data_IF_457914041457
#
_entry.id   IF_457914041457
#
_cell.length_a   1.000
_cell.length_b   1.000
_cell.length_c   1.000
_cell.angle_alpha   90.00
_cell.angle_beta   90.00
_cell.angle_gamma   90.00
#
_symmetry.space_group_name_H-M   'P 1'
#
loop_
_entity.id
_entity.type
_entity.pdbx_description
1 polymer ?
#
# COMPACT_ATOMS: atom_id res chain seq x y z
N UNK A 1 -29.14 2.68 1.04
CA UNK A 1 -28.24 1.45 1.11
C UNK A 1 -27.06 1.46 1.32
N UNK A 2 -26.12 0.64 2.04
CA UNK A 2 -24.79 0.75 2.49
C UNK A 2 -24.03 -0.26 1.16
N UNK A 3 -23.15 0.53 0.61
CA UNK A 3 -22.79 -0.14 -0.68
C UNK A 3 -21.20 -0.23 -0.70
N UNK A 4 -20.49 -0.82 -0.88
CA UNK A 4 -19.16 -1.31 -0.28
C UNK A 4 -18.82 -1.85 -0.97
N UNK A 5 -17.43 -1.79 -2.06
CA UNK A 5 -16.73 -1.75 -3.66
C UNK A 5 -15.31 -2.03 -2.66
N UNK A 6 -15.09 -3.29 -3.39
CA UNK A 6 -13.64 -3.15 -3.58
C UNK A 6 -12.52 -2.12 -4.48
N UNK A 7 -11.12 -2.10 -3.78
CA UNK A 7 -10.12 -1.30 -4.15
C UNK A 7 -10.07 -0.97 -5.67
N UNK A 8 -10.47 -1.74 -6.36
CA UNK A 8 -10.62 -1.76 -8.09
C UNK A 8 -11.56 -1.02 -8.56
N UNK A 9 -12.76 -0.33 -7.59
CA UNK A 9 -13.57 0.53 -7.93
C UNK A 9 -13.40 1.55 -7.62
N UNK A 10 -12.17 2.09 -7.02
CA UNK A 10 -11.85 3.89 -6.33
C UNK A 10 -11.09 4.50 -7.03
N UNK A 11 -10.91 3.71 -8.51
CA UNK A 11 -10.37 4.68 -9.31
C UNK A 11 -10.52 5.93 -10.06
N UNK A 12 -10.64 6.86 -10.74
CA UNK A 12 -10.63 7.77 -10.93
C UNK A 12 -11.93 7.99 -12.23
N UNK A 13 -11.34 6.82 -12.69
CA UNK A 13 -12.21 6.48 -14.20
C UNK A 13 -13.44 5.90 -13.33
N UNK A 14 -13.57 4.94 -12.49
CA UNK A 14 -15.26 4.66 -12.31
C UNK A 14 -15.59 5.83 -11.16
N UNK A 15 -15.02 6.75 -10.54
CA UNK A 15 -15.62 8.18 -9.80
C UNK A 15 -16.10 8.65 -10.55
N UNK A 16 -15.92 8.80 -12.04
CA UNK A 16 -16.31 9.75 -12.76
C UNK A 16 -17.30 9.54 -13.54
N UNK A 17 -17.22 7.63 -13.76
CA UNK A 17 -18.73 7.42 -14.31
C UNK A 17 -19.75 7.79 -13.62
N UNK A 18 -19.87 7.27 -12.32
CA UNK A 18 -20.70 7.01 -11.03
C UNK A 18 -21.16 8.74 -10.80
N UNK A 19 -20.66 9.94 -11.12
CA UNK A 19 -20.76 11.17 -10.94
C UNK A 19 -20.94 11.33 -9.56
N UNK A 20 -22.52 11.88 -9.32
CA UNK A 20 -22.95 11.99 -7.67
C UNK A 20 -23.41 10.84 -6.78
N UNK A 21 -23.56 9.51 -7.94
CA UNK A 21 -23.63 8.08 -7.04
C UNK A 21 -22.81 7.79 -6.92
N UNK A 22 -21.21 8.47 -6.98
CA UNK A 22 -20.53 8.19 -5.82
C UNK A 22 -20.18 8.30 -4.48
N UNK A 23 -20.82 9.44 -3.97
CA UNK A 23 -20.85 9.97 -2.87
C UNK A 23 -21.94 8.92 -1.93
N UNK A 24 -21.23 8.68 -0.78
CA UNK A 24 -21.76 7.48 0.26
C UNK A 24 -20.99 6.10 0.24
N UNK A 25 -20.30 5.70 -1.06
CA UNK A 25 -19.56 4.38 -1.54
C UNK A 25 -18.67 4.48 -0.33
N UNK A 26 -18.87 3.07 0.17
CA UNK A 26 -17.53 2.48 0.76
C UNK A 26 -16.46 1.67 0.51
N UNK A 27 -15.34 1.98 0.50
CA UNK A 27 -14.51 1.42 -0.13
C UNK A 27 -13.33 0.81 1.04
N UNK A 28 -13.08 -0.39 1.07
CA UNK A 28 -12.35 -1.90 1.79
C UNK A 28 -10.92 -1.79 0.80
N UNK A 29 -10.28 -0.96 1.87
CA UNK A 29 -8.80 -1.18 1.03
C UNK A 29 -7.45 -1.05 1.98
N UNK A 30 -6.23 -1.08 1.95
CA UNK A 30 -4.69 -0.99 2.90
C UNK A 30 -4.92 0.48 2.89
N UNK A 31 -4.32 0.82 4.20
CA UNK A 31 -4.22 2.68 4.59
C UNK A 31 -3.40 3.05 3.27
N UNK A 32 -4.20 4.51 3.39
CA UNK A 32 -3.17 5.37 2.62
C UNK A 32 -1.80 5.04 2.67
N UNK A 33 -1.03 5.31 2.11
CA UNK A 33 0.34 5.34 2.24
C UNK A 33 0.75 7.16 2.23
N UNK A 34 -0.15 7.80 1.69
CA UNK A 34 0.67 9.15 1.62
C UNK A 34 0.49 9.73 2.99
N UNK A 35 -0.42 9.63 4.01
CA UNK A 35 -0.45 10.29 5.71
C UNK A 35 0.47 9.19 6.56
N UNK A 36 1.36 8.41 5.97
CA UNK A 36 2.27 7.43 6.59
C UNK A 36 3.73 8.20 6.79
N UNK A 37 4.07 8.41 7.95
CA UNK A 37 5.82 8.89 8.49
C UNK A 37 6.69 8.01 7.50
N UNK A 38 6.84 7.03 7.52
CA UNK A 38 7.71 5.80 7.06
C UNK A 38 7.78 6.26 5.01
N UNK A 39 6.62 6.57 4.53
CA UNK A 39 6.93 7.02 2.75
C UNK A 39 7.15 7.80 2.40
N UNK A 40 6.81 9.40 3.55
CA UNK A 40 7.29 10.95 3.38
C UNK A 40 8.65 10.85 2.11
N UNK A 41 8.98 10.40 2.42
CA UNK A 41 10.92 10.62 1.74
C UNK A 41 10.93 10.26 0.73
N UNK A 42 10.26 8.80 0.39
CA UNK A 42 9.59 8.57 -1.05
C UNK A 42 8.72 8.67 -2.15
N UNK A 43 7.44 9.44 -1.42
CA UNK A 43 6.56 10.36 -1.85
C UNK A 43 7.16 11.59 -2.01
N UNK A 44 8.32 12.14 -1.39
CA UNK A 44 8.53 13.59 -2.07
C UNK A 44 9.81 13.50 -3.29
N UNK A 45 10.46 11.69 -3.52
CA UNK A 45 11.18 11.58 -4.46
C UNK A 45 10.40 11.10 -5.74
N UNK A 46 9.34 10.37 -5.34
CA UNK A 46 7.82 10.27 -6.78
C UNK A 46 7.44 11.45 -7.29
N UNK A 47 6.53 12.36 -6.26
CA UNK A 47 6.36 13.89 -6.65
C UNK A 47 7.78 14.45 -7.69
N UNK A 48 8.92 14.24 -7.21
CA UNK A 48 9.80 15.36 -7.75
C UNK A 48 10.22 14.89 -9.29
N UNK A 49 9.62 13.23 -9.32
CA UNK A 49 9.95 12.68 -11.03
C UNK A 49 8.51 12.45 -11.33
N UNK A 50 7.50 13.30 -11.60
CA UNK A 50 6.17 14.25 -11.63
C UNK A 50 5.17 12.96 -11.38
N UNK A 51 5.94 11.59 -10.53
CA UNK A 51 4.77 10.96 -10.37
C UNK A 51 3.93 10.83 -9.20
N UNK A 52 2.73 11.32 -9.44
CA UNK A 52 1.64 11.11 -7.82
C UNK A 52 1.41 9.64 -8.07
N UNK A 53 1.53 9.24 -6.64
CA UNK A 53 1.29 7.23 -6.85
C UNK A 53 0.18 7.45 -5.74
N UNK A 54 -0.69 7.22 -7.00
CA UNK A 54 -1.87 6.25 -6.18
C UNK A 54 -1.41 5.27 -5.60
N UNK A 55 -2.72 4.91 -4.74
CA UNK A 55 -2.19 3.70 -3.91
C UNK A 55 -1.94 2.24 -4.33
N UNK A 56 -2.24 1.77 -5.42
CA UNK A 56 -1.58 0.74 -6.24
C UNK A 56 -0.44 0.87 -6.22
N UNK A 57 0.08 1.94 -7.12
CA UNK A 57 1.67 2.48 -7.72
C UNK A 57 2.70 2.26 -6.15
N UNK A 58 2.06 2.67 -5.13
CA UNK A 58 2.99 2.97 -4.05
C UNK A 58 3.38 2.08 -3.45
N UNK A 59 2.49 0.91 -3.39
CA UNK A 59 2.64 -0.58 -2.50
C UNK A 59 3.29 -1.24 -3.42
N UNK A 60 3.48 -1.25 -5.17
CA UNK A 60 4.47 -1.61 -5.97
C UNK A 60 5.68 -1.26 -5.85
N UNK A 61 5.86 0.17 -5.59
CA UNK A 61 7.23 1.16 -5.62
C UNK A 61 7.87 0.33 -4.15
N UNK A 62 7.09 0.19 -2.91
CA UNK A 62 7.65 -0.20 -1.81
C UNK A 62 7.99 -1.80 -1.98
N UNK A 63 7.00 -2.84 -2.81
CA UNK A 63 7.58 -3.78 -2.79
C UNK A 63 9.11 -4.42 -3.45
N UNK A 64 9.31 -3.52 -4.84
CA UNK A 64 10.00 -3.07 -4.80
C UNK A 64 11.46 -3.16 -4.10
N UNK A 65 11.01 -2.20 -3.34
CA UNK A 65 12.32 -1.28 -2.32
C UNK A 65 12.85 -2.40 -1.45
N UNK A 66 11.69 -2.86 -0.95
CA UNK A 66 11.57 -4.56 0.07
C UNK A 66 12.62 -5.47 -0.64
N UNK A 67 12.64 -5.46 -2.00
CA UNK A 67 13.27 -6.92 -2.67
C UNK A 67 14.52 -6.27 -2.62
N UNK A 68 14.98 -4.89 -2.93
CA UNK A 68 15.92 -4.45 -3.03
C UNK A 68 16.75 -4.85 -1.47
N UNK A 69 16.37 -4.32 -0.49
CA UNK A 69 16.27 -4.54 0.61
C UNK A 69 16.71 -6.04 0.82
N UNK A 70 15.53 -7.48 0.77
CA UNK A 70 15.99 -8.58 1.22
C UNK A 70 16.90 -9.38 0.43
N UNK A 71 17.70 -8.73 -1.42
CA UNK A 71 18.76 -9.05 -1.94
C UNK A 71 19.77 -8.86 -0.97
N UNK A 72 20.02 -7.28 -0.70
CA UNK A 72 21.37 -7.02 0.01
C UNK A 72 21.58 -7.23 1.03
N UNK A 73 20.73 -8.05 2.27
CA UNK A 73 20.65 -8.64 3.40
C UNK A 73 21.20 -9.91 2.82
N UNK A 74 20.71 -10.67 1.50
CA UNK A 74 20.89 -11.66 1.89
C UNK A 74 22.57 -12.29 0.95
N UNK A 75 22.84 -11.16 0.44
CA UNK A 75 24.26 -10.67 -0.27
C UNK A 75 24.24 -11.48 -1.75
N UNK A 76 22.87 -11.19 -2.32
CA UNK A 76 22.78 -11.65 -3.43
C UNK A 76 21.75 -12.35 -3.81
N UNK A 77 21.35 -12.80 -4.87
CA UNK A 77 20.02 -13.72 -5.23
C UNK A 77 19.91 -15.35 -5.03
N UNK A 78 20.85 -15.92 -4.13
CA UNK A 78 20.67 -17.06 -3.74
C UNK A 78 19.63 -17.24 -3.04
N UNK A 79 18.87 -18.46 -3.58
CA UNK A 79 17.37 -18.44 -2.83
C UNK A 79 17.13 -18.61 -1.52
N UNK A 80 18.62 -19.63 -1.07
CA UNK A 80 18.51 -19.99 0.40
C UNK A 80 19.18 -19.16 1.27
N UNK A 81 19.56 -18.14 0.88
CA UNK A 81 20.08 -16.75 1.41
C UNK A 81 18.78 -15.72 1.32
N UNK A 82 18.14 -15.64 0.43
CA UNK A 82 17.03 -15.03 0.37
C UNK A 82 15.52 -15.30 1.57
N UNK A 83 15.70 -16.28 1.40
CA UNK A 83 14.33 -17.09 2.14
C UNK A 83 15.40 -17.08 3.66
N UNK A 84 16.31 -16.84 4.43
CA UNK A 84 16.68 -16.90 5.77
C UNK A 84 17.08 -15.31 5.83
N UNK A 85 17.15 -15.00 4.98
CA UNK A 85 16.98 -13.53 5.33
C UNK A 85 15.39 -12.82 5.31
N UNK A 86 14.57 -13.35 4.59
CA UNK A 86 13.36 -13.37 5.10
C UNK A 86 12.58 -13.57 6.13
N UNK A 87 12.74 -14.27 6.65
CA UNK A 87 12.46 -15.28 7.95
C UNK A 87 12.97 -14.47 9.31
N UNK A 88 12.09 -14.35 10.11
CA UNK A 88 11.76 -13.81 11.42
C UNK A 88 12.67 -12.40 11.12
N UNK A 89 13.02 -11.66 10.17
CA UNK A 89 13.54 -10.17 10.13
C UNK A 89 12.36 -9.65 10.05
N UNK A 90 12.69 -8.07 10.78
CA UNK A 90 12.09 -7.25 10.54
C UNK A 90 12.48 -6.50 9.22
N UNK A 91 11.42 -6.12 8.31
CA UNK A 91 11.74 -5.52 6.74
C UNK A 91 10.93 -3.83 7.39
N UNK A 92 11.67 -3.44 7.39
CA UNK A 92 10.71 -1.73 7.21
C UNK A 92 10.49 -1.26 5.75
N UNK A 93 9.47 -1.78 5.45
CA UNK A 93 8.16 -1.20 4.41
C UNK A 93 7.83 0.12 4.45
N UNK A 94 7.69 1.19 3.37
CA UNK A 94 6.74 2.28 3.88
C UNK A 94 5.75 2.29 4.58
N UNK A 95 4.82 0.88 4.46
CA UNK A 95 3.42 0.88 5.07
C UNK A 95 3.74 0.58 6.89
N UNK A 96 5.15 0.40 7.44
CA UNK A 96 5.51 0.11 8.50
C UNK A 96 6.71 -1.32 8.75
N UNK A 97 6.13 -1.96 10.14
CA UNK A 97 7.52 -3.08 10.00
C UNK A 97 6.57 -4.45 10.11
N UNK A 98 6.74 -5.19 8.99
CA UNK A 98 6.27 -6.25 8.42
C UNK A 98 7.52 -7.63 8.61
N UNK A 99 7.03 -8.33 9.63
CA UNK A 99 7.71 -9.89 9.78
C UNK A 99 7.45 -10.76 9.43
N UNK A 100 8.01 -11.81 8.79
CA UNK A 100 7.57 -13.03 8.20
C UNK A 100 8.58 -14.41 9.24
N UNK A 101 7.36 -15.03 8.95
CA UNK A 101 7.50 -16.16 9.56
C UNK A 101 7.04 -17.06 8.86
N UNK A 102 7.98 -18.25 8.59
CA UNK A 102 7.92 -19.99 7.99
C UNK A 102 7.56 -18.93 6.27
N UNK A 103 8.42 -17.88 6.03
CA UNK A 103 7.45 -17.12 4.78
C UNK A 103 6.17 -16.93 4.57
N UNK A 104 5.25 -16.65 5.52
CA UNK A 104 3.95 -15.75 5.56
C UNK A 104 4.27 -14.11 6.10
N UNK A 105 3.82 -13.50 5.56
CA UNK A 105 3.65 -12.13 6.12
C UNK A 105 3.07 -12.31 7.88
N UNK A 106 3.96 -11.67 8.48
CA UNK A 106 3.00 -11.27 10.26
C UNK A 106 1.60 -10.80 9.44
N UNK A 107 0.02 -11.14 10.08
CA UNK A 107 -1.30 -10.68 9.28
C UNK A 107 -1.64 -9.27 10.34
N UNK A 108 -0.42 -8.64 10.48
CA UNK A 108 -0.87 -6.99 10.96
C UNK A 108 -1.16 -6.12 10.35
N UNK A 109 -1.92 -6.50 8.96
CA UNK A 109 -1.91 -5.53 7.75
C UNK A 109 -2.87 -5.35 8.29
N UNK A 110 -3.59 -3.66 8.67
CA UNK A 110 -5.34 -3.42 8.81
C UNK A 110 -5.10 -3.32 7.49
N UNK A 111 -6.75 -3.50 7.42
CA UNK A 111 -7.28 -2.77 6.30
C UNK A 111 -7.86 -1.49 6.79
N UNK A 112 -8.39 -0.37 6.02
CA UNK A 112 -8.69 0.67 6.05
C UNK A 112 -9.98 0.72 5.47
N UNK A 113 -11.17 1.64 6.14
CA UNK A 113 -12.64 1.38 5.49
C UNK A 113 -12.87 3.56 5.28
N UNK A 114 -12.90 3.51 3.74
CA UNK A 114 -12.98 4.68 3.35
C UNK A 114 -14.07 4.86 3.12
N UNK A 115 -14.53 6.54 3.25
CA UNK A 115 -15.76 6.32 2.29
C UNK A 115 -15.53 7.81 1.37
N UNK A 116 -16.18 7.77 0.23
CA UNK A 116 -16.51 9.02 -0.64
C UNK A 116 -17.32 9.49 -0.11
N UNK A 117 -17.09 11.15 0.09
CA UNK A 117 -17.81 12.35 -0.33
C UNK A 117 -17.29 13.86 -0.55
N UNK A 118 -18.00 14.27 -1.43
CA UNK A 118 -17.65 15.16 -2.15
C UNK A 118 -16.30 15.64 -3.38
N UNK A 119 -16.09 14.28 -3.88
CA UNK A 119 -15.11 13.90 -4.44
C UNK A 119 -13.99 13.73 -3.58
N UNK A 120 -13.67 13.38 -2.64
CA UNK A 120 -12.68 12.92 -1.99
C UNK A 120 -12.48 11.39 -1.22
N UNK A 121 -11.92 10.66 -0.88
CA UNK A 121 -12.26 9.64 0.20
C UNK A 121 -11.57 10.01 1.33
N UNK A 122 -11.97 9.89 2.24
CA UNK A 122 -12.10 9.88 4.06
C UNK A 122 -12.36 8.85 4.61
N UNK A 123 -10.86 8.92 5.21
CA UNK A 123 -10.70 7.33 6.06
C UNK A 123 -11.87 7.46 7.08
N UNK A 124 -12.85 6.32 7.60
CA UNK A 124 -13.68 6.35 8.26
C UNK A 124 -13.28 5.45 9.79
N UNK A 125 -12.71 4.62 9.39
CA UNK A 125 -12.00 3.38 9.93
C UNK A 125 -10.97 2.73 9.64
#
# INVERSE_FOLDING_TARGET
FLVFVNRYFSGSKFIRKMGEYADGIYILSLPSLSSNPDFAEDLVRLRLWGIEPDGLMAYGYLSVKMWEELVNRAGGFVYENLQKSLNKQLIRAGWGTVVYTDGEPDRSLKYAIYRFENGEYAQVY
#
